data_IF_844891715093
#
_entry.id   IF_844891715093
#
_cell.length_a   1.000
_cell.length_b   1.000
_cell.length_c   1.000
_cell.angle_alpha   90.00
_cell.angle_beta   90.00
_cell.angle_gamma   90.00
#
_symmetry.space_group_name_H-M   'P 1'
#
loop_
_entity.id
_entity.type
_entity.pdbx_description
1 polymer ?
#
# COMPACT_ATOMS: atom_id res chain seq x y z
N UNK A 1 8.03 -40.09 15.09
CA UNK A 1 8.47 -39.18 13.20
C UNK A 1 7.64 -38.66 12.89
N UNK A 2 7.12 -37.32 13.05
CA UNK A 2 5.90 -36.73 12.79
C UNK A 2 5.71 -36.39 10.95
N UNK A 3 4.97 -36.78 9.99
CA UNK A 3 5.01 -36.21 8.71
C UNK A 3 5.43 -34.70 8.40
N UNK A 4 5.76 -33.89 8.05
CA UNK A 4 5.96 -33.22 7.49
C UNK A 4 5.01 -33.16 5.86
N UNK A 5 3.71 -33.13 6.41
CA UNK A 5 2.99 -33.19 5.18
C UNK A 5 2.76 -31.13 4.36
N UNK A 6 3.97 -31.01 3.72
CA UNK A 6 3.66 -29.54 3.19
C UNK A 6 2.50 -29.42 2.46
N UNK A 7 1.52 -28.93 3.18
CA UNK A 7 0.17 -28.47 2.64
C UNK A 7 0.12 -28.49 1.13
N UNK A 8 -0.21 -28.46 0.78
CA UNK A 8 -0.23 -28.86 -1.05
C UNK A 8 -1.38 -26.98 -0.88
N UNK A 9 -0.58 -25.62 -1.13
CA UNK A 9 -1.31 -24.60 -0.44
C UNK A 9 -1.64 -24.51 -2.50
N UNK A 10 -3.24 -24.16 -1.97
CA UNK A 10 -4.31 -24.29 -3.52
C UNK A 10 -3.75 -23.02 -4.50
N UNK A 11 -3.56 -23.08 -5.36
CA UNK A 11 -3.85 -22.23 -6.84
C UNK A 11 -4.20 -21.11 -6.58
N UNK A 12 -6.02 -21.45 -6.01
CA UNK A 12 -7.06 -20.41 -5.76
C UNK A 12 -5.88 -19.21 -5.15
N UNK A 13 -5.64 -19.76 -3.69
CA UNK A 13 -4.91 -18.74 -3.14
C UNK A 13 -3.87 -17.81 -3.50
N UNK A 14 -3.43 -17.85 -4.33
CA UNK A 14 -2.20 -17.32 -5.87
C UNK A 14 -2.92 -16.17 -6.01
N UNK A 15 -3.81 -16.59 -6.67
CA UNK A 15 -4.65 -15.74 -8.10
C UNK A 15 -5.75 -15.00 -7.07
N UNK A 16 -6.05 -14.98 -5.86
CA UNK A 16 -6.73 -14.53 -5.05
C UNK A 16 -6.03 -13.22 -4.39
N UNK A 17 -4.63 -13.60 -4.21
CA UNK A 17 -3.85 -12.31 -3.47
C UNK A 17 -3.70 -11.59 -4.77
N UNK A 18 -3.34 -12.14 -5.79
CA UNK A 18 -2.87 -11.56 -7.11
C UNK A 18 -3.99 -10.63 -7.47
N UNK A 19 -5.20 -10.73 -7.82
CA UNK A 19 -6.14 -9.75 -7.50
C UNK A 19 -6.56 -9.00 -6.67
N UNK A 20 -6.62 -9.22 -5.48
CA UNK A 20 -5.92 -8.29 -4.32
C UNK A 20 -5.51 -7.54 -4.34
N UNK A 21 -4.32 -7.38 -4.55
CA UNK A 21 -3.18 -6.76 -4.75
C UNK A 21 -3.31 -5.65 -6.35
N UNK A 22 -3.94 -6.65 -7.22
CA UNK A 22 -4.79 -5.41 -8.25
C UNK A 22 -5.43 -4.02 -7.85
N UNK A 23 -6.51 -4.66 -6.63
CA UNK A 23 -7.56 -4.17 -6.36
C UNK A 23 -7.09 -2.49 -5.68
N UNK A 24 -5.83 -3.21 -4.46
CA UNK A 24 -5.43 -2.01 -3.82
C UNK A 24 -4.25 -1.39 -4.63
N UNK A 25 -3.54 -1.50 -5.13
CA UNK A 25 -3.25 -0.71 -6.50
C UNK A 25 -3.69 0.09 -7.47
N UNK A 26 -4.83 -0.56 -7.66
CA UNK A 26 -5.51 0.83 -8.78
C UNK A 26 -6.06 1.97 -7.39
N UNK A 27 -6.47 1.34 -6.35
CA UNK A 27 -6.61 2.11 -4.99
C UNK A 27 -5.80 3.68 -4.36
N UNK A 28 -4.41 2.76 -4.32
CA UNK A 28 -3.21 3.55 -4.43
C UNK A 28 -2.85 4.22 -5.44
N UNK A 29 -2.42 3.34 -6.99
CA UNK A 29 -1.85 3.93 -7.16
C UNK A 29 -2.41 5.25 -8.46
N UNK A 30 -3.98 4.91 -8.58
CA UNK A 30 -4.99 5.86 -9.46
C UNK A 30 -5.36 6.78 -8.78
N UNK A 31 -5.76 6.84 -7.36
CA UNK A 31 -6.91 7.30 -6.99
C UNK A 31 -5.86 8.67 -5.66
N UNK A 32 -4.78 7.56 -4.90
CA UNK A 32 -4.73 8.51 -4.22
C UNK A 32 -3.21 9.08 -4.37
N UNK A 33 -2.27 8.45 -5.13
CA UNK A 33 -0.98 8.83 -5.40
C UNK A 33 -1.16 10.55 -5.99
N UNK A 34 -1.70 10.52 -6.92
CA UNK A 34 -1.92 12.10 -7.37
C UNK A 34 -2.89 13.30 -6.75
N UNK A 35 -3.47 12.60 -5.84
CA UNK A 35 -4.30 12.80 -4.56
C UNK A 35 -3.78 13.66 -3.47
N UNK A 36 -2.19 13.28 -3.47
CA UNK A 36 -1.15 13.31 -2.26
C UNK A 36 -2.05 12.92 -0.91
N UNK A 37 -2.75 12.50 -0.74
CA UNK A 37 -3.65 11.60 0.32
C UNK A 37 -2.80 10.06 0.44
N UNK A 38 -1.92 10.47 1.56
CA UNK A 38 -1.20 9.43 2.25
C UNK A 38 -1.65 7.84 2.82
N UNK A 39 -1.59 6.93 2.83
CA UNK A 39 -2.21 6.12 3.28
C UNK A 39 -1.65 5.15 4.34
N UNK A 40 -0.62 5.82 4.93
CA UNK A 40 0.64 5.39 5.65
C UNK A 40 1.10 3.68 5.44
N UNK A 41 1.86 3.49 6.64
CA UNK A 41 2.51 2.22 6.01
C UNK A 41 3.77 2.48 5.04
N UNK A 42 3.89 1.37 4.68
CA UNK A 42 5.25 1.24 3.57
C UNK A 42 5.06 2.27 2.68
N UNK A 43 3.62 1.96 1.91
CA UNK A 43 3.06 2.74 0.90
C UNK A 43 3.27 3.89 0.78
N UNK A 44 2.87 4.50 1.89
CA UNK A 44 2.76 6.21 2.48
C UNK A 44 4.00 6.11 2.37
N UNK A 45 5.26 5.81 2.99
CA UNK A 45 6.79 6.56 2.93
C UNK A 45 7.34 6.43 1.78
N UNK A 46 7.13 5.29 1.02
CA UNK A 46 7.21 5.26 -0.80
C UNK A 46 6.43 7.00 -1.59
N UNK A 47 4.86 6.53 -0.87
CA UNK A 47 4.42 8.40 -1.91
C UNK A 47 5.70 9.16 -1.65
N UNK A 48 5.97 9.38 -0.08
CA UNK A 48 6.45 10.53 0.50
C UNK A 48 8.10 10.47 -0.34
N UNK A 49 8.73 9.47 -0.29
CA UNK A 49 10.21 9.48 -0.74
C UNK A 49 10.04 9.81 -2.89
N UNK A 50 8.65 9.04 -3.68
CA UNK A 50 8.43 9.46 -4.49
C UNK A 50 8.09 11.21 -4.87
N UNK A 51 7.43 11.75 -4.23
CA UNK A 51 7.40 13.16 -4.14
C UNK A 51 8.53 14.12 -4.41
N UNK A 52 9.59 13.87 -3.48
CA UNK A 52 10.57 14.03 -3.21
C UNK A 52 11.84 13.86 -4.36
N UNK A 53 11.53 12.83 -5.22
CA UNK A 53 12.92 12.14 -6.17
C UNK A 53 11.98 11.56 -7.10
N UNK A 54 10.72 12.01 -7.34
CA UNK A 54 10.36 11.22 -8.50
C UNK A 54 10.49 9.42 -9.39
N UNK A 55 10.67 8.79 -8.08
CA UNK A 55 11.22 7.66 -8.93
C UNK A 55 9.47 6.89 -8.66
N UNK A 56 9.58 5.82 -9.54
CA UNK A 56 8.18 5.34 -9.80
C UNK A 56 8.12 4.66 -8.03
N UNK A 57 6.79 4.82 -7.67
CA UNK A 57 6.30 4.45 -6.12
C UNK A 57 6.02 2.80 -6.40
N UNK A 58 5.84 2.66 -7.17
CA UNK A 58 5.39 0.70 -6.96
C UNK A 58 6.96 0.02 -6.41
N UNK A 59 7.92 0.52 -7.34
CA UNK A 59 9.38 0.64 -7.31
C UNK A 59 9.74 0.51 -6.04
N UNK A 60 9.55 1.69 -5.48
CA UNK A 60 9.94 2.39 -4.01
C UNK A 60 9.20 1.38 -3.00
N UNK A 61 8.02 0.74 -3.03
CA UNK A 61 7.16 0.27 -2.19
C UNK A 61 8.01 -1.54 -1.86
N UNK A 62 8.28 -1.90 -3.29
CA UNK A 62 8.99 -2.94 -3.72
C UNK A 62 10.37 -3.11 -2.64
N UNK A 63 11.40 -2.12 -3.16
CA UNK A 63 12.36 -1.79 -2.49
C UNK A 63 12.44 -1.74 -1.01
N UNK A 64 11.54 -1.34 -0.38
CA UNK A 64 11.26 -1.08 1.35
C UNK A 64 10.90 -1.99 1.26
N UNK A 65 10.16 -3.04 1.07
CA UNK A 65 9.51 -4.32 1.62
C UNK A 65 10.62 -5.61 1.56
N UNK A 66 11.61 -5.66 0.90
CA UNK A 66 13.00 -6.61 0.75
C UNK A 66 13.29 -6.42 2.47
N UNK A 67 13.76 -5.43 3.13
CA UNK A 67 14.70 -5.79 4.51
C UNK A 67 13.12 -6.71 5.09
N UNK A 68 11.96 -5.73 5.29
CA UNK A 68 10.99 -6.35 6.02
C UNK A 68 10.72 -7.55 6.03
N UNK A 69 10.25 -7.87 4.56
CA UNK A 69 10.16 -9.25 4.11
C UNK A 69 11.11 -10.26 4.94
N UNK A 70 12.25 -9.99 4.93
CA UNK A 70 13.61 -11.03 5.17
C UNK A 70 13.29 -10.77 6.76
N UNK A 71 12.88 -10.19 7.45
CA UNK A 71 13.06 -9.96 8.54
C UNK A 71 11.85 -10.71 8.92
N UNK A 72 10.37 -10.13 8.49
CA UNK A 72 9.49 -11.32 8.66
C UNK A 72 9.40 -12.90 8.71
N UNK A 73 10.28 -13.18 7.54
CA UNK A 73 10.92 -14.76 7.15
C UNK A 73 11.44 -15.40 8.61
N UNK A 74 12.46 -14.49 9.50
CA UNK A 74 13.03 -14.50 10.36
C UNK A 74 12.21 -14.55 11.54
N UNK A 75 11.19 -13.87 11.56
CA UNK A 75 10.54 -13.83 13.26
C UNK A 75 9.11 -14.85 12.78
N UNK A 76 8.55 -14.88 11.87
CA UNK A 76 7.52 -15.47 11.81
C UNK A 76 7.15 -16.93 10.94
N UNK A 77 8.60 -16.93 10.30
CA UNK A 77 8.83 -18.46 9.77
C UNK A 77 8.73 -18.07 8.12
N UNK A 78 8.91 -19.64 7.51
CA UNK A 78 8.71 -19.51 6.19
C UNK A 78 7.16 -19.75 5.54
N UNK A 79 6.15 -19.87 6.21
CA UNK A 79 4.79 -20.03 5.68
C UNK A 79 4.21 -19.03 5.40
N UNK A 80 4.57 -17.92 5.82
CA UNK A 80 4.22 -16.54 5.81
C UNK A 80 5.16 -16.23 4.88
N UNK A 81 5.65 -16.60 4.00
CA UNK A 81 6.87 -16.01 3.07
C UNK A 81 6.32 -16.26 1.72
N UNK A 82 5.92 -17.42 0.79
CA UNK A 82 5.64 -16.66 -0.79
C UNK A 82 4.44 -16.56 -0.81
N UNK A 83 3.44 -16.30 0.48
CA UNK A 83 1.93 -15.34 -0.22
C UNK A 83 2.68 -14.07 0.23
N UNK A 84 2.97 -13.68 0.95
CA UNK A 84 3.60 -12.01 1.26
C UNK A 84 4.56 -12.14 -0.06
N UNK A 85 5.53 -12.81 -0.28
CA UNK A 85 6.44 -12.46 -1.69
C UNK A 85 5.14 -11.90 -2.69
N UNK A 86 4.54 -12.86 -2.98
CA UNK A 86 3.61 -12.61 -3.95
C UNK A 86 2.42 -11.00 -4.43
N UNK A 87 1.80 -10.92 -2.74
CA UNK A 87 1.17 -10.37 -2.51
C UNK A 87 1.64 -8.62 -2.78
N UNK A 88 2.89 -8.38 -1.98
CA UNK A 88 4.18 -6.62 -2.09
C UNK A 88 4.23 -6.82 -3.43
N UNK A 89 4.78 -8.09 -4.33
CA UNK A 89 5.45 -8.21 -5.70
C UNK A 89 4.59 -7.57 -6.57
N UNK A 90 3.54 -8.29 -6.74
CA UNK A 90 2.01 -7.90 -7.73
C UNK A 90 1.48 -6.62 -7.03
N UNK A 91 1.00 -6.26 -5.89
CA UNK A 91 0.80 -4.57 -5.28
C UNK A 91 1.73 -3.85 -6.62
N UNK A 92 3.15 -3.84 -5.66
CA UNK A 92 4.21 -2.87 -6.59
C UNK A 92 4.42 -2.79 -7.94
N UNK A 93 4.29 -4.17 -8.76
CA UNK A 93 4.08 -4.21 -10.08
C UNK A 93 2.91 -3.86 -10.51
N UNK A 94 1.60 -3.77 -9.90
CA UNK A 94 0.10 -3.24 -10.71
C UNK A 94 0.54 -1.62 -10.53
N UNK A 95 0.55 -1.22 -9.55
CA UNK A 95 0.88 0.23 -9.18
C UNK A 95 1.73 1.25 -9.87
N UNK A 96 2.76 0.65 -10.36
CA UNK A 96 4.10 1.37 -11.66
C UNK A 96 2.92 0.57 -13.19
N UNK A 97 1.88 -0.53 -12.96
CA UNK A 97 2.06 -0.52 -14.71
C UNK A 97 0.34 0.50 -14.89
N UNK A 98 -0.23 0.03 -14.03
CA UNK A 98 -1.48 1.26 -14.17
C UNK A 98 -0.96 2.57 -13.63
N UNK A 99 -0.25 2.93 -13.51
CA UNK A 99 0.09 4.64 -13.72
C UNK A 99 1.36 4.83 -14.85
N UNK A 100 1.79 4.04 -15.82
CA UNK A 100 2.27 3.55 -16.67
C UNK A 100 3.98 4.13 -16.47
N UNK A 101 4.14 4.29 -15.12
CA UNK A 101 5.68 3.94 -14.86
C UNK A 101 6.75 2.94 -14.73
N UNK A 102 5.83 2.02 -15.82
CA UNK A 102 6.99 0.67 -16.44
C UNK A 102 7.38 1.03 -18.01
N UNK A 103 8.82 0.96 -18.15
CA UNK A 103 8.97 1.48 -19.48
C UNK A 103 8.45 0.09 -20.61
N UNK A 104 8.42 1.02 -21.93
CA UNK A 104 7.41 0.25 -22.53
C UNK A 104 5.92 -0.19 -22.69
N UNK A 105 5.29 -0.20 -21.28
CA UNK A 105 4.00 -0.05 -21.01
C UNK A 105 3.44 1.03 -20.72
N UNK A 106 3.47 2.56 -20.98
CA UNK A 106 3.70 3.50 -20.71
C UNK A 106 2.11 3.95 -21.27
N UNK A 107 1.40 3.51 -22.43
CA UNK A 107 0.38 3.42 -22.56
C UNK A 107 -0.84 3.18 -21.53
N UNK A 108 -0.87 2.92 -20.27
CA UNK A 108 -1.57 2.88 -19.32
C UNK A 108 -1.42 3.52 -18.56
N UNK A 109 -2.38 4.71 -18.18
CA UNK A 109 -1.98 5.67 -17.33
C UNK A 109 -3.55 6.21 -16.85
N UNK A 110 -3.99 4.89 -16.17
CA UNK A 110 -5.44 4.85 -15.78
C UNK A 110 -6.07 6.16 -15.04
N UNK A 111 -5.14 6.90 -14.19
CA UNK A 111 -5.28 8.03 -13.25
C UNK A 111 -5.37 9.37 -14.64
N UNK A 112 -5.24 9.39 -15.60
CA UNK A 112 -5.26 10.31 -16.54
C UNK A 112 -6.70 10.18 -17.65
N UNK A 113 -7.71 9.24 -16.95
CA UNK A 113 -9.01 9.61 -17.39
C UNK A 113 -9.78 10.19 -16.98
N UNK A 114 -10.66 10.82 -17.71
CA UNK A 114 -11.42 11.94 -17.94
C UNK A 114 -12.58 11.80 -16.42
N UNK A 115 -12.46 10.68 -16.43
CA UNK A 115 -13.93 10.36 -15.22
C UNK A 115 -12.57 10.85 -13.51
N UNK A 116 -12.04 10.42 -13.23
CA UNK A 116 -10.86 10.15 -12.37
C UNK A 116 -10.45 11.97 -11.90
N UNK A 117 -10.13 12.75 -13.49
CA UNK A 117 -9.64 13.98 -13.42
C UNK A 117 -10.97 14.65 -12.88
N UNK A 118 -12.14 14.46 -13.51
CA UNK A 118 -13.52 14.89 -12.69
C UNK A 118 -13.55 15.10 -11.45
N UNK A 119 -13.92 13.92 -11.07
CA UNK A 119 -13.47 13.32 -9.97
C UNK A 119 -12.86 14.30 -8.63
N UNK A 120 -11.74 14.50 -9.22
CA UNK A 120 -10.34 15.01 -8.58
C UNK A 120 -10.74 16.43 -8.67
N UNK A 121 -11.44 17.34 -9.29
CA UNK A 121 -11.79 18.35 -9.47
C UNK A 121 -12.36 18.74 -8.88
N UNK A 122 -13.82 17.84 -8.99
CA UNK A 122 -15.06 18.46 -8.33
C UNK A 122 -15.50 17.40 -7.04
N UNK A 123 -15.12 16.43 -6.77
CA UNK A 123 -15.99 15.20 -5.67
C UNK A 123 -14.26 14.52 -5.14
N UNK A 124 -13.58 15.56 -4.59
CA UNK A 124 -12.14 14.89 -4.36
C UNK A 124 -12.55 13.91 -2.91
N UNK A 125 -13.57 14.33 -1.77
CA UNK A 125 -13.84 13.43 -0.97
C UNK A 125 -14.27 12.02 -1.22
N UNK A 126 -14.96 11.87 -2.43
CA UNK A 126 -15.62 10.55 -3.28
C UNK A 126 -14.42 10.20 -3.86
N UNK A 127 -13.84 11.15 -4.15
CA UNK A 127 -12.09 9.97 -4.83
C UNK A 127 -11.55 9.10 -4.09
N UNK A 128 -11.04 9.77 -2.86
CA UNK A 128 -10.44 9.79 -1.37
C UNK A 128 -11.37 8.44 -1.26
N UNK A 129 -12.22 8.10 -1.37
CA UNK A 129 -13.67 7.11 -0.41
C UNK A 129 -13.24 5.98 -1.10
N UNK A 130 -13.45 6.47 -2.61
CA UNK A 130 -13.54 5.01 -3.44
C UNK A 130 -12.23 4.31 -3.63
N UNK A 131 -10.81 5.43 -3.90
CA UNK A 131 -9.48 4.74 -3.34
C UNK A 131 -9.56 4.05 -1.95
N UNK A 132 -9.31 4.61 -0.93
CA UNK A 132 -9.62 3.68 0.42
C UNK A 132 -10.39 2.36 0.41
N UNK A 133 -12.00 2.20 -0.18
CA UNK A 133 -13.24 1.55 -0.50
C UNK A 133 -11.64 0.35 -1.19
N UNK A 134 -11.31 0.41 -2.29
CA UNK A 134 -10.41 -0.58 -2.88
C UNK A 134 -9.49 -0.82 -2.37
N UNK A 135 -8.91 -0.37 -1.31
CA UNK A 135 -7.57 -0.66 -0.98
C UNK A 135 -8.04 -1.75 0.07
N UNK A 136 -8.86 -1.35 0.96
CA UNK A 136 -9.26 -2.35 2.55
C UNK A 136 -10.05 -3.50 1.57
N UNK A 137 -10.89 -3.69 0.59
CA UNK A 137 -11.22 -4.45 -0.82
C UNK A 137 -9.92 -5.76 -0.95
N UNK A 138 -9.10 -4.95 -1.36
CA UNK A 138 -7.88 -5.51 -1.91
C UNK A 138 -7.45 -6.26 -0.42
N UNK A 139 -7.12 -5.58 0.49
CA UNK A 139 -6.18 -5.84 1.60
C UNK A 139 -7.09 -7.25 2.40
N UNK A 140 -7.97 -6.94 2.46
CA UNK A 140 -8.90 -7.97 2.68
C UNK A 140 -9.12 -9.15 2.32
N UNK A 141 -9.14 -9.42 0.95
CA UNK A 141 -8.69 -10.37 0.33
C UNK A 141 -7.69 -11.07 0.46
N UNK A 142 -6.59 -10.30 0.47
CA UNK A 142 -5.38 -10.65 0.32
C UNK A 142 -5.15 -11.31 1.85
N UNK A 143 -5.39 -10.92 2.87
CA UNK A 143 -5.79 -11.30 4.50
C UNK A 143 -6.47 -12.82 4.19
N UNK A 144 -7.51 -12.96 3.47
CA UNK A 144 -8.22 -14.05 3.50
C UNK A 144 -7.92 -14.82 3.87
N UNK A 145 -6.52 -14.98 2.40
CA UNK A 145 -6.03 -16.12 2.08
C UNK A 145 -4.63 -16.26 2.03
N UNK A 146 -4.40 -15.95 3.61
CA UNK A 146 -3.21 -15.85 4.84
C UNK A 146 -1.72 -14.98 3.84
N UNK A 147 -2.29 -14.19 2.87
CA UNK A 147 -1.18 -13.28 2.13
C UNK A 147 -1.26 -11.77 3.16
N UNK A 148 -0.11 -10.69 3.17
CA UNK A 148 0.32 -9.75 3.20
C UNK A 148 0.81 -8.92 1.94
N UNK A 149 0.34 -7.34 1.86
CA UNK A 149 1.48 -6.44 1.32
C UNK A 149 2.60 -6.42 1.86
N UNK A 150 2.96 -7.27 2.81
CA UNK A 150 4.48 -6.39 3.35
C UNK A 150 4.19 -5.51 4.50
N UNK A 151 4.99 -4.35 4.71
CA UNK A 151 5.15 -3.15 5.30
C UNK A 151 5.01 -3.33 6.47
N UNK A 152 3.81 -2.39 7.07
CA UNK A 152 3.32 -2.15 8.61
C UNK A 152 2.88 -3.50 8.82
N UNK A 153 2.38 -4.20 8.53
CA UNK A 153 1.55 -5.17 8.24
C UNK A 153 2.54 -6.67 9.44
N UNK A 154 3.81 -6.20 8.67
CA UNK A 154 5.38 -7.51 9.26
C UNK A 154 5.36 -6.96 10.41
N UNK A 155 5.68 -5.35 10.25
CA UNK A 155 5.92 -4.70 11.72
C UNK A 155 5.16 -5.45 12.91
N UNK A 156 3.93 -4.95 12.53
CA UNK A 156 2.72 -5.42 13.91
C UNK A 156 2.50 -6.48 14.05
N UNK A 157 2.89 -7.89 12.85
CA UNK A 157 2.81 -9.16 13.05
C UNK A 157 3.67 -9.43 14.29
N UNK A 158 5.01 -9.03 14.23
CA UNK A 158 5.89 -9.10 14.61
C UNK A 158 6.14 -8.27 16.05
N UNK A 159 5.32 -7.29 16.14
CA UNK A 159 5.18 -6.38 17.59
C UNK A 159 4.13 -7.55 18.42
N UNK A 160 3.42 -7.89 17.54
CA UNK A 160 2.35 -9.01 18.51
C UNK A 160 2.90 -9.99 18.70
N UNK A 161 3.73 -10.91 18.18
CA UNK A 161 4.56 -12.28 18.88
C UNK A 161 5.22 -11.53 19.78
N UNK A 162 6.40 -10.75 19.62
CA UNK A 162 6.99 -10.39 21.00
C UNK A 162 6.48 -9.65 21.80
N UNK A 163 5.65 -8.70 22.04
CA UNK A 163 5.20 -7.86 22.93
C UNK A 163 3.42 -7.86 23.45
N UNK A 164 3.19 -8.53 22.24
CA UNK A 164 1.48 -9.04 22.71
C UNK A 164 0.89 -7.90 22.37
N UNK A 165 1.26 -6.68 21.47
CA UNK A 165 0.25 -5.45 21.26
C UNK A 165 -0.21 -5.85 20.00
N UNK A 166 -1.43 -5.37 20.31
CA UNK A 166 -2.38 -5.28 19.27
C UNK A 166 -1.85 -4.98 18.15
N UNK A 167 -2.26 -5.49 16.60
CA UNK A 167 -1.83 -5.56 14.99
C UNK A 167 -2.12 -4.10 14.99
N UNK A 168 -3.95 -3.96 14.96
CA UNK A 168 -3.96 -2.43 14.66
C UNK A 168 -3.34 -1.51 15.52
N UNK A 169 -3.01 -1.23 16.90
CA UNK A 169 -2.02 -0.66 17.38
C UNK A 169 -1.15 -0.09 16.57
N UNK A 170 -0.32 -1.41 16.67
CA UNK A 170 1.00 -0.89 15.96
C UNK A 170 0.93 -0.77 14.47
N UNK A 171 0.24 -0.84 13.60
CA UNK A 171 -0.64 -0.21 12.44
C UNK A 171 -0.53 1.50 12.69
N UNK A 172 -1.68 1.26 13.48
CA UNK A 172 -1.88 2.71 13.25
C UNK A 172 -0.85 3.75 14.43
N UNK A 173 -0.32 3.12 14.91
CA UNK A 173 0.70 4.38 15.47
C UNK A 173 1.81 4.32 14.24
N UNK A 174 2.41 3.27 13.64
CA UNK A 174 3.59 3.45 12.78
C UNK A 174 2.90 4.12 11.51
N UNK A 175 1.95 4.21 10.91
CA UNK A 175 1.26 4.63 10.32
C UNK A 175 0.76 6.85 10.44
N UNK A 176 0.67 6.55 11.57
CA UNK A 176 0.28 8.39 11.79
C UNK A 176 1.73 8.89 11.80
N UNK A 177 2.76 8.40 12.10
CA UNK A 177 4.02 8.81 11.75
C UNK A 177 4.92 8.93 10.46
N UNK A 178 4.02 8.07 9.64
CA UNK A 178 4.47 8.38 8.08
C UNK A 178 3.32 9.59 7.78
N UNK A 179 2.36 9.59 8.00
CA UNK A 179 1.36 10.13 7.42
C UNK A 179 1.90 12.16 7.79
N UNK A 180 2.12 11.72 9.02
CA UNK A 180 3.10 12.89 9.56
C UNK A 180 4.29 13.52 8.80
N UNK A 181 4.93 12.57 8.44
CA UNK A 181 6.26 13.06 7.73
C UNK A 181 5.48 13.29 6.51
N UNK A 182 5.00 12.45 5.68
CA UNK A 182 4.96 12.84 4.54
C UNK A 182 3.85 14.17 4.40
N UNK A 183 2.83 14.49 5.40
CA UNK A 183 2.54 15.92 5.20
C UNK A 183 3.44 17.13 5.39
N UNK A 184 4.68 16.86 6.32
CA UNK A 184 5.76 18.00 6.17
C UNK A 184 6.68 17.61 5.16
N UNK A 185 6.34 16.89 3.97
CA UNK A 185 6.99 16.70 2.69
C UNK A 185 6.39 17.64 1.70
N UNK A 186 5.33 17.39 2.02
CA UNK A 186 4.28 17.77 0.92
C UNK A 186 4.37 19.73 0.94
N UNK A 187 4.24 19.70 2.27
CA UNK A 187 4.43 21.28 2.63
C UNK A 187 5.53 22.02 2.02
N UNK A 188 6.74 21.40 2.53
CA UNK A 188 7.81 22.52 2.38
C UNK A 188 8.10 22.18 0.94
N UNK A 189 7.78 21.58 0.32
CA UNK A 189 7.89 21.54 -1.40
C UNK A 189 6.44 21.84 -1.79
N UNK A 190 5.76 22.85 -1.91
CA UNK A 190 5.15 23.22 -2.12
C UNK A 190 4.27 22.14 -3.06
N UNK A 191 3.98 21.23 -3.03
CA UNK A 191 3.48 20.01 -3.75
C UNK A 191 2.02 20.58 -4.04
N UNK A 192 1.53 20.82 -3.14
CA UNK A 192 -0.28 20.75 -3.54
C UNK A 192 -0.52 22.47 -3.13
N UNK A 193 -0.77 23.30 -4.25
CA UNK A 193 -0.85 24.69 -4.05
C UNK A 193 -2.32 24.93 -3.92
N UNK A 194 -3.08 23.66 -4.71
CA UNK A 194 -4.94 23.90 -4.55
C UNK A 194 -5.30 23.63 -3.00
N UNK A 195 -4.88 22.55 -2.21
CA UNK A 195 -5.04 22.43 -1.03
C UNK A 195 -3.65 21.92 -0.29
N UNK A 196 -4.39 22.63 1.25
CA UNK A 196 -3.31 22.66 1.80
C UNK A 196 -2.87 21.66 2.91
N UNK A 197 -1.44 21.15 2.64
CA UNK A 197 -1.14 19.72 3.56
C UNK A 197 -1.79 19.40 4.38
N UNK A 198 -2.00 20.26 5.56
CA UNK A 198 -3.23 20.03 6.25
C UNK A 198 -4.40 19.14 6.10
N UNK A 199 -5.19 19.86 5.42
CA UNK A 199 -5.73 19.43 4.77
C UNK A 199 -5.72 17.75 4.28
N UNK A 200 -4.69 17.49 3.18
CA UNK A 200 -4.54 16.27 2.80
C UNK A 200 -4.02 15.09 3.97
N UNK A 201 -3.22 16.02 5.00
CA UNK A 201 -2.86 14.91 5.90
C UNK A 201 -4.27 14.68 6.98
N UNK A 202 -5.52 15.44 7.21
CA UNK A 202 -6.35 15.35 7.83
C UNK A 202 -6.75 13.98 6.86
N UNK A 203 -7.65 14.34 5.74
CA UNK A 203 -7.56 13.08 4.74
C UNK A 203 -7.39 11.37 5.30
N UNK A 204 -5.78 11.82 4.72
CA UNK A 204 -5.28 10.46 5.28
C UNK A 204 -5.14 10.26 6.49
N UNK A 205 -5.14 10.96 7.74
CA UNK A 205 -5.67 10.36 9.21
C UNK A 205 -7.04 9.84 9.27
N UNK A 206 -8.24 10.40 8.27
CA UNK A 206 -9.33 10.00 7.65
C UNK A 206 -9.40 8.08 7.67
N UNK A 207 -8.95 8.21 6.61
CA UNK A 207 -8.30 6.76 6.06
C UNK A 207 -7.85 5.73 7.23
N UNK A 208 -7.25 6.21 7.88
CA UNK A 208 -7.22 5.28 9.03
C UNK A 208 -7.96 4.57 10.17
N UNK A 209 -8.98 5.15 9.72
CA UNK A 209 -10.14 4.90 10.47
C UNK A 209 -11.63 3.86 10.01
N UNK A 210 -11.55 4.72 8.14
CA UNK A 210 -12.49 3.70 7.41
C UNK A 210 -11.69 2.11 6.96
#
# INVERSE_FOLDING_TARGET
MKSNSVKKIPVIDYIAIIFGSALMAVGIGVFLVDAKVVPGGVSGLAMAIHYLTGLSVGMLIWIFNIPLFLWGLKELGSQFGLRTFVGFTFNSFFIDLFRGDIPGLSFIKLQNSETIQDLYKNDFLFLILIGSVLIGVGLGIIFKFKGTTAGSDIVASIMHKRYGIKPGQAIMFTDFFVIALAGIIIELKHLSPQRPALVLTFYAIFLLFI
#
